data_IF_712956655811
#
_entry.id   IF_712956655811
#
_cell.length_a   1.000
_cell.length_b   1.000
_cell.length_c   1.000
_cell.angle_alpha   90.00
_cell.angle_beta   90.00
_cell.angle_gamma   90.00
#
_symmetry.space_group_name_H-M   'P 1'
#
loop_
_entity.id
_entity.type
_entity.pdbx_description
1 polymer ?
#
# COMPACT_ATOMS: atom_id res chain seq x y z
N UNK A 1 7.14 -8.39 15.39
CA UNK A 1 7.65 -9.53 16.49
C UNK A 1 7.02 -8.98 17.76
N UNK A 2 5.98 -9.01 18.49
CA UNK A 2 5.83 -8.56 19.74
C UNK A 2 6.95 -9.33 21.07
N UNK A 3 7.66 -8.90 21.57
CA UNK A 3 8.53 -9.73 22.43
C UNK A 3 9.99 -10.37 21.92
N UNK A 4 9.66 -11.01 20.96
CA UNK A 4 10.98 -12.02 21.00
C UNK A 4 12.17 -10.78 20.78
N UNK A 5 12.50 -9.41 20.30
CA UNK A 5 13.63 -8.99 20.48
C UNK A 5 14.21 -8.85 21.27
N UNK A 6 13.10 -8.54 22.28
CA UNK A 6 14.10 -8.14 23.51
C UNK A 6 14.41 -9.68 24.27
N UNK A 7 13.18 -10.97 24.02
CA UNK A 7 13.39 -11.98 24.86
C UNK A 7 15.04 -12.45 24.30
N UNK A 8 15.53 -12.61 22.87
CA UNK A 8 16.44 -13.42 22.27
C UNK A 8 17.65 -11.68 22.39
N UNK A 9 17.90 -11.18 23.51
CA UNK A 9 18.85 -10.27 23.00
C UNK A 9 19.88 -10.94 23.54
N UNK A 10 20.04 -11.79 24.58
CA UNK A 10 20.99 -12.07 25.20
C UNK A 10 21.58 -13.02 24.48
N UNK A 11 21.18 -14.20 23.96
CA UNK A 11 21.77 -14.62 22.95
C UNK A 11 21.75 -14.22 21.48
N UNK A 12 21.80 -13.31 20.87
CA UNK A 12 21.99 -12.45 19.83
C UNK A 12 23.43 -12.25 20.08
N UNK A 13 23.49 -11.26 21.14
CA UNK A 13 24.57 -10.52 21.77
C UNK A 13 25.90 -11.94 21.93
N UNK A 14 25.57 -13.06 22.63
CA UNK A 14 26.41 -13.82 22.95
C UNK A 14 27.11 -14.53 21.35
N UNK A 15 26.49 -14.00 20.35
CA UNK A 15 26.91 -14.72 18.97
C UNK A 15 26.37 -16.36 18.68
N UNK A 16 25.39 -16.54 19.60
CA UNK A 16 24.77 -18.06 19.82
C UNK A 16 23.18 -17.61 18.91
N UNK A 17 22.65 -17.04 18.56
CA UNK A 17 21.21 -16.68 17.63
C UNK A 17 21.70 -15.57 16.80
N UNK A 18 21.80 -16.24 15.91
CA UNK A 18 21.14 -15.09 14.68
C UNK A 18 19.88 -15.17 14.06
N UNK A 19 18.94 -13.73 14.32
CA UNK A 19 17.94 -13.59 13.64
C UNK A 19 17.65 -12.69 12.23
N UNK A 20 16.51 -12.82 11.59
CA UNK A 20 16.52 -12.46 10.46
C UNK A 20 15.00 -12.33 10.39
N UNK A 21 14.65 -10.82 10.50
CA UNK A 21 12.94 -10.52 10.11
C UNK A 21 12.76 -10.50 8.69
N UNK A 22 11.42 -11.50 8.41
CA UNK A 22 10.64 -11.12 7.35
C UNK A 22 9.47 -10.22 7.41
N UNK A 23 9.10 -8.91 6.76
CA UNK A 23 8.00 -8.52 6.90
C UNK A 23 7.14 -8.71 5.60
N UNK A 24 5.90 -8.72 5.86
CA UNK A 24 4.69 -8.91 4.53
C UNK A 24 4.39 -7.06 4.50
N UNK A 25 5.43 -6.28 4.13
CA UNK A 25 5.19 -4.80 4.03
C UNK A 25 5.78 -4.37 2.15
N UNK A 26 5.27 -3.85 2.05
CA UNK A 26 5.49 -2.67 0.46
C UNK A 26 5.95 -1.59 0.79
N UNK A 27 6.29 -0.96 1.48
CA UNK A 27 6.99 0.51 2.21
C UNK A 27 8.12 -0.05 3.08
N UNK A 28 9.38 -0.74 2.88
CA UNK A 28 10.56 -0.83 3.62
C UNK A 28 11.12 -0.05 4.61
N UNK A 29 10.90 1.35 4.36
CA UNK A 29 11.50 2.56 5.00
C UNK A 29 10.39 2.40 6.45
N UNK A 30 9.22 2.03 6.18
CA UNK A 30 8.57 1.99 7.11
C UNK A 30 8.80 1.03 8.56
N UNK A 31 9.23 0.04 7.80
CA UNK A 31 10.17 -1.35 8.41
C UNK A 31 11.08 -1.04 9.36
N UNK A 32 11.92 -0.37 8.53
CA UNK A 32 13.23 0.56 9.26
C UNK A 32 12.95 1.28 10.40
N UNK A 33 11.99 2.79 9.82
CA UNK A 33 12.26 3.62 11.02
C UNK A 33 11.45 2.98 11.67
N UNK A 34 10.14 1.53 12.29
CA UNK A 34 10.00 0.80 12.87
C UNK A 34 11.36 0.33 14.39
N UNK A 35 12.22 -0.40 13.26
CA UNK A 35 13.33 -1.01 13.62
C UNK A 35 13.79 -0.03 14.18
N UNK A 36 14.63 1.50 14.38
CA UNK A 36 15.17 2.06 14.62
C UNK A 36 14.27 2.85 15.72
N UNK A 37 13.00 2.95 15.57
CA UNK A 37 12.22 3.19 17.02
C UNK A 37 12.61 2.15 18.32
N UNK A 38 12.58 0.81 17.75
CA UNK A 38 12.66 -0.52 18.76
C UNK A 38 13.58 -0.76 19.05
N UNK A 39 15.11 -0.20 18.87
CA UNK A 39 16.25 -0.49 18.56
C UNK A 39 16.50 -1.79 17.90
N UNK A 40 15.96 -2.18 17.07
CA UNK A 40 16.04 -3.45 16.49
C UNK A 40 17.37 -3.76 15.21
N UNK A 41 18.41 -4.29 16.06
CA UNK A 41 20.01 -4.49 14.75
C UNK A 41 19.80 -5.65 13.97
N UNK A 42 18.72 -6.57 14.07
CA UNK A 42 18.87 -7.65 12.92
C UNK A 42 18.65 -7.19 11.55
N UNK A 43 19.29 -8.35 10.71
CA UNK A 43 18.42 -8.31 9.45
C UNK A 43 17.29 -8.04 8.99
N UNK A 44 16.45 -7.62 7.69
CA UNK A 44 15.16 -7.87 7.78
C UNK A 44 14.99 -7.50 6.40
N UNK A 45 14.29 -8.51 6.24
CA UNK A 45 13.95 -8.90 4.45
C UNK A 45 12.49 -8.57 4.25
N UNK A 46 11.83 -8.19 3.20
CA UNK A 46 10.76 -7.49 2.94
C UNK A 46 10.53 -8.26 1.61
N UNK A 47 9.04 -8.43 2.10
CA UNK A 47 8.20 -10.05 1.33
C UNK A 47 7.01 -8.93 0.96
N UNK A 48 6.92 -7.89 -0.16
CA UNK A 48 5.89 -7.26 -0.57
C UNK A 48 4.54 -8.25 -1.26
N UNK A 49 5.52 -9.53 -1.84
CA UNK A 49 4.44 -10.47 -2.74
C UNK A 49 4.14 -11.56 -1.95
N UNK A 50 4.08 -11.80 -0.89
CA UNK A 50 3.95 -13.23 -0.07
C UNK A 50 4.63 -14.13 -0.81
N UNK A 51 5.45 -14.03 -1.13
CA UNK A 51 6.51 -15.40 -1.77
C UNK A 51 6.69 -16.53 -1.11
N UNK A 52 6.77 -16.27 0.37
CA UNK A 52 6.73 -17.13 1.17
C UNK A 52 5.35 -18.06 1.44
N UNK A 53 4.54 -17.49 1.01
CA UNK A 53 2.89 -18.42 0.81
C UNK A 53 2.34 -18.35 1.66
N UNK A 54 2.98 -17.65 2.83
CA UNK A 54 1.97 -17.65 4.43
C UNK A 54 0.78 -16.78 4.29
N UNK A 55 -0.12 -17.92 4.93
CA UNK A 55 -1.57 -17.12 4.97
C UNK A 55 -2.03 -16.31 5.88
N UNK A 56 -0.96 -16.16 7.44
CA UNK A 56 -1.30 -15.03 8.60
C UNK A 56 0.15 -14.46 9.04
N UNK A 57 0.47 -13.49 9.40
CA UNK A 57 1.31 -13.18 10.72
C UNK A 57 0.89 -12.09 11.94
N UNK A 58 1.79 -12.67 12.54
CA UNK A 58 3.28 -13.09 12.90
C UNK A 58 3.44 -14.99 12.69
N UNK A 59 4.25 -14.87 12.27
CA UNK A 59 5.25 -16.29 12.15
C UNK A 59 6.34 -16.44 13.15
N UNK A 60 6.95 -17.37 13.63
CA UNK A 60 8.12 -17.61 14.31
C UNK A 60 8.47 -18.54 14.05
N UNK A 61 9.48 -18.77 13.38
CA UNK A 61 10.75 -19.94 13.11
C UNK A 61 12.02 -20.16 13.82
N UNK A 62 11.85 -21.11 14.26
CA UNK A 62 13.28 -21.69 14.81
C UNK A 62 13.80 -22.52 13.35
N UNK A 63 15.05 -22.29 13.28
CA UNK A 63 16.19 -23.34 12.63
C UNK A 63 17.19 -23.51 13.28
N UNK A 64 17.86 -24.99 13.60
CA UNK A 64 19.25 -25.07 13.61
C UNK A 64 20.04 -24.63 13.00
N UNK A 65 21.15 -25.34 13.04
CA UNK A 65 22.82 -24.86 12.47
C UNK A 65 22.92 -25.26 11.17
N UNK A 66 21.90 -26.28 10.76
CA UNK A 66 21.73 -26.46 9.08
C UNK A 66 20.65 -26.27 8.20
N UNK A 67 20.26 -24.94 9.01
CA UNK A 67 18.74 -24.71 8.39
C UNK A 67 17.47 -25.48 8.12
N UNK A 68 17.62 -26.39 9.26
CA UNK A 68 16.46 -27.48 9.37
C UNK A 68 14.83 -26.84 10.14
N UNK A 69 14.42 -26.79 9.93
CA UNK A 69 12.45 -25.63 10.60
C UNK A 69 13.19 -27.15 11.61
N UNK A 70 12.83 -26.45 13.11
CA UNK A 70 12.51 -27.04 14.04
C UNK A 70 11.15 -27.00 14.95
N UNK A 71 10.58 -25.50 15.00
CA UNK A 71 9.50 -25.19 15.61
C UNK A 71 8.74 -24.09 14.49
N UNK A 72 7.50 -23.55 14.47
CA UNK A 72 7.16 -22.93 13.38
C UNK A 72 6.27 -22.54 15.20
N UNK A 73 5.93 -21.24 15.44
CA UNK A 73 5.49 -20.73 15.78
C UNK A 73 5.94 -21.07 17.47
N UNK A 74 7.19 -21.23 18.05
CA UNK A 74 7.41 -21.83 19.17
C UNK A 74 6.99 -21.27 20.45
N UNK A 75 7.24 -21.56 21.67
CA UNK A 75 6.92 -21.10 22.85
C UNK A 75 7.85 -20.89 23.64
N UNK A 76 8.61 -20.29 24.44
CA UNK A 76 9.50 -19.48 25.06
C UNK A 76 10.59 -20.86 25.66
N UNK A 77 9.36 -21.92 26.28
CA UNK A 77 10.16 -23.59 26.87
C UNK A 77 10.97 -24.29 25.57
N UNK A 78 9.73 -24.12 24.51
CA UNK A 78 10.50 -24.61 23.19
C UNK A 78 12.15 -23.83 22.94
N UNK A 79 12.12 -22.86 22.58
CA UNK A 79 13.19 -21.91 22.16
C UNK A 79 14.59 -22.43 22.94
N UNK A 80 14.18 -22.40 24.20
CA UNK A 80 15.14 -22.32 25.25
C UNK A 80 15.73 -23.98 25.06
N UNK A 81 14.52 -25.07 25.07
CA UNK A 81 15.00 -26.46 24.43
C UNK A 81 15.96 -26.62 23.55
N UNK A 82 15.82 -25.88 22.47
CA UNK A 82 16.60 -25.95 21.19
C UNK A 82 17.97 -25.45 21.57
N UNK A 83 18.17 -23.67 22.25
CA UNK A 83 19.48 -23.57 22.54
C UNK A 83 20.36 -24.00 23.24
N UNK A 84 19.63 -25.08 24.15
CA UNK A 84 20.95 -25.92 24.65
C UNK A 84 21.11 -27.44 24.15
N UNK A 85 20.39 -27.54 22.69
CA UNK A 85 20.74 -28.71 22.13
C UNK A 85 21.70 -28.37 20.49
N UNK A 86 22.28 -29.27 20.39
CA UNK A 86 23.07 -29.48 19.35
C UNK A 86 22.50 -30.57 18.27
N UNK A 87 21.95 -30.91 17.20
CA UNK A 87 21.46 -31.64 16.33
C UNK A 87 22.52 -32.31 15.37
N UNK A 88 22.49 -33.36 14.67
CA UNK A 88 23.00 -34.55 13.84
C UNK A 88 23.19 -33.65 12.68
N UNK A 89 24.08 -33.90 11.74
CA UNK A 89 23.97 -33.18 10.34
C UNK A 89 22.85 -33.80 9.62
N UNK A 90 22.34 -32.96 8.83
CA UNK A 90 21.59 -33.75 8.25
C UNK A 90 22.23 -34.66 6.86
N UNK A 91 21.85 -35.82 6.02
CA UNK A 91 22.63 -36.59 5.29
C UNK A 91 23.21 -35.81 4.29
N UNK A 92 22.34 -34.94 3.86
CA UNK A 92 22.63 -34.02 3.06
C UNK A 92 22.61 -32.40 3.42
N UNK A 93 22.94 -31.17 3.25
CA UNK A 93 23.02 -30.46 3.31
C UNK A 93 22.49 -29.32 1.80
N UNK A 94 21.30 -28.72 1.92
CA UNK A 94 21.33 -28.05 0.53
C UNK A 94 22.63 -26.80 0.34
N UNK A 95 22.87 -26.84 -0.72
CA UNK A 95 24.03 -25.81 -1.76
C UNK A 95 23.48 -24.19 -1.52
N UNK A 96 23.07 -23.34 -0.56
CA UNK A 96 23.08 -22.19 -0.56
C UNK A 96 23.41 -21.62 -1.77
N UNK A 97 24.26 -21.63 -2.53
CA UNK A 97 24.47 -21.34 -3.92
C UNK A 97 24.05 -21.63 -5.04
N UNK A 98 23.98 -23.13 -5.04
CA UNK A 98 22.75 -23.91 -5.67
C UNK A 98 21.60 -23.55 -5.50
N UNK A 99 20.93 -23.49 -4.51
CA UNK A 99 19.47 -22.61 -4.59
C UNK A 99 19.29 -21.06 -4.99
N UNK A 100 20.26 -20.62 -5.28
CA UNK A 100 20.23 -19.16 -5.44
C UNK A 100 20.36 -18.92 -7.25
N UNK A 101 21.22 -20.28 -8.05
CA UNK A 101 21.47 -20.15 -9.29
C UNK A 101 20.44 -21.00 -9.68
N UNK A 102 19.72 -21.40 -8.95
CA UNK A 102 18.23 -21.84 -9.82
C UNK A 102 16.60 -20.79 -9.33
N UNK A 103 17.20 -19.74 -8.94
CA UNK A 103 16.78 -18.58 -9.34
C UNK A 103 16.79 -17.85 -10.30
N UNK A 104 17.74 -17.55 -11.33
CA UNK A 104 18.44 -17.48 -12.09
C UNK A 104 17.23 -17.70 -13.29
N UNK A 105 16.14 -17.00 -14.16
CA UNK A 105 15.46 -17.14 -15.23
C UNK A 105 16.65 -17.52 -16.37
N UNK A 106 16.34 -18.84 -16.85
CA UNK A 106 17.74 -19.03 -18.07
C UNK A 106 17.54 -17.89 -19.24
N UNK A 107 18.43 -17.36 -19.31
CA UNK A 107 18.67 -16.21 -20.50
C UNK A 107 17.77 -16.21 -21.71
N UNK A 108 18.03 -17.72 -21.54
CA UNK A 108 17.41 -18.14 -23.41
C UNK A 108 15.68 -18.77 -23.26
N UNK A 109 14.94 -19.17 -22.06
CA UNK A 109 13.93 -19.45 -22.49
C UNK A 109 12.78 -18.15 -22.16
N UNK A 110 12.14 -18.39 -23.20
CA UNK A 110 10.82 -17.43 -23.71
C UNK A 110 10.04 -17.66 -22.33
N UNK A 111 9.32 -17.30 -21.46
CA UNK A 111 8.43 -17.86 -20.45
C UNK A 111 7.40 -18.65 -20.69
N UNK A 112 6.81 -20.12 -20.98
CA UNK A 112 6.13 -20.79 -21.30
C UNK A 112 4.74 -21.44 -20.09
N UNK A 113 5.32 -21.10 -19.08
CA UNK A 113 4.15 -21.34 -18.01
C UNK A 113 3.62 -20.03 -17.40
N UNK A 114 2.53 -20.05 -16.77
CA UNK A 114 2.23 -19.24 -15.79
C UNK A 114 3.27 -19.14 -14.57
N UNK A 115 4.07 -20.11 -14.13
CA UNK A 115 5.10 -20.25 -13.24
C UNK A 115 6.07 -19.17 -13.53
N UNK A 116 6.51 -19.65 -14.77
CA UNK A 116 7.92 -18.63 -15.34
C UNK A 116 7.37 -17.27 -15.41
N UNK A 117 6.28 -16.92 -16.31
CA UNK A 117 6.36 -15.64 -15.58
C UNK A 117 5.60 -15.07 -14.03
N UNK A 118 4.95 -15.47 -13.65
CA UNK A 118 5.58 -15.64 -11.80
C UNK A 118 6.90 -14.74 -11.41
N UNK A 119 7.45 -15.82 -11.85
CA UNK A 119 8.73 -15.72 -11.39
C UNK A 119 9.70 -14.68 -12.19
N UNK A 120 9.49 -14.24 -13.42
CA UNK A 120 9.82 -13.49 -14.16
C UNK A 120 9.19 -11.99 -13.40
N UNK A 121 8.40 -11.90 -13.19
CA UNK A 121 7.61 -10.82 -12.24
C UNK A 121 7.96 -10.43 -10.91
N UNK A 122 8.26 -11.81 -10.22
CA UNK A 122 8.86 -11.25 -9.32
C UNK A 122 10.60 -10.89 -9.11
N UNK A 123 11.15 -11.39 -10.52
CA UNK A 123 12.55 -11.39 -10.32
C UNK A 123 12.30 -9.43 -11.31
N UNK A 124 11.59 -8.88 -11.92
CA UNK A 124 11.25 -7.39 -11.91
C UNK A 124 11.66 -6.86 -11.03
N UNK A 125 10.31 -7.03 -9.95
CA UNK A 125 9.65 -6.41 -8.85
C UNK A 125 10.78 -6.33 -8.02
N UNK A 126 11.35 -7.26 -7.65
CA UNK A 126 12.00 -7.12 -6.69
C UNK A 126 13.78 -7.06 -6.95
N UNK A 127 14.65 -7.03 -7.99
CA UNK A 127 15.57 -7.14 -8.44
C UNK A 127 16.18 -6.35 -9.51
N UNK A 128 14.86 -5.64 -10.50
CA UNK A 128 14.97 -5.58 -11.61
C UNK A 128 15.05 -6.37 -13.04
N UNK A 129 16.07 -6.02 -14.14
CA UNK A 129 16.12 -5.81 -15.10
C UNK A 129 17.12 -7.02 -15.96
N UNK A 130 18.73 -7.20 -14.92
CA UNK A 130 19.76 -8.21 -15.10
C UNK A 130 19.83 -8.98 -14.18
N UNK A 131 20.58 -10.04 -14.41
CA UNK A 131 21.90 -11.13 -13.45
C UNK A 131 22.38 -10.85 -14.75
N UNK A 132 23.54 -9.86 -15.25
CA UNK A 132 25.04 -10.12 -15.87
C UNK A 132 25.65 -10.23 -14.77
N UNK A 133 26.30 -11.70 -14.99
CA UNK A 133 27.43 -11.96 -14.21
C UNK A 133 28.88 -11.20 -13.60
N UNK A 134 28.37 -9.88 -13.74
CA UNK A 134 30.11 -9.07 -14.08
C UNK A 134 30.15 -7.78 -12.94
N UNK A 135 28.72 -7.45 -12.04
CA UNK A 135 28.94 -6.92 -11.03
C UNK A 135 28.12 -6.14 -9.97
N UNK A 136 28.19 -5.72 -8.98
CA UNK A 136 27.14 -5.81 -7.94
C UNK A 136 25.97 -4.49 -8.32
N UNK A 137 25.39 -4.38 -9.59
CA UNK A 137 24.78 -3.46 -9.98
C UNK A 137 23.01 -3.42 -10.75
N UNK A 138 22.19 -4.36 -9.76
CA UNK A 138 21.16 -4.24 -9.87
C UNK A 138 20.57 -2.87 -10.42
N UNK A 139 20.15 -3.29 -11.68
CA UNK A 139 19.04 -2.11 -12.32
C UNK A 139 18.03 -2.39 -11.08
N UNK A 140 17.65 -0.73 -10.88
CA UNK A 140 16.20 -0.45 -9.98
C UNK A 140 15.31 -1.42 -10.38
N UNK A 141 14.29 -1.83 -9.48
CA UNK A 141 13.16 -2.77 -9.59
C UNK A 141 12.18 -1.92 -10.94
N UNK A 142 11.18 -2.89 -11.76
CA UNK A 142 10.59 -2.46 -12.66
C UNK A 142 9.24 -2.96 -12.37
N UNK A 143 8.73 -2.19 -11.99
CA UNK A 143 6.70 -2.26 -11.82
C UNK A 143 6.21 -2.83 -13.02
N UNK A 144 6.81 -1.73 -13.48
CA UNK A 144 5.81 -2.23 -15.02
C UNK A 144 5.97 -2.83 -15.63
N UNK A 145 7.16 -3.31 -16.06
CA UNK A 145 8.05 -5.03 -16.53
C UNK A 145 7.02 -6.02 -15.83
N UNK A 146 7.43 -6.21 -14.38
CA UNK A 146 6.40 -6.81 -13.38
C UNK A 146 5.27 -7.23 -13.98
N UNK A 147 3.86 -6.15 -13.94
CA UNK A 147 2.77 -5.89 -14.37
C UNK A 147 2.31 -6.73 -15.52
N UNK A 148 3.45 -6.06 -16.49
CA UNK A 148 3.26 -7.07 -17.87
C UNK A 148 3.22 -8.70 -17.89
N UNK A 149 4.27 -9.25 -17.23
CA UNK A 149 4.65 -10.40 -16.84
C UNK A 149 3.83 -11.00 -16.33
N UNK A 150 3.26 -10.62 -14.68
CA UNK A 150 2.07 -10.89 -14.37
C UNK A 150 0.60 -11.15 -14.88
N UNK A 151 0.40 -10.15 -15.81
CA UNK A 151 -0.12 -10.41 -16.96
C UNK A 151 -0.46 -11.23 -17.64
N UNK A 152 0.58 -11.43 -18.13
CA UNK A 152 0.91 -12.95 -18.79
C UNK A 152 0.20 -14.24 -17.75
N UNK A 153 0.95 -14.08 -16.97
CA UNK A 153 1.35 -15.29 -15.92
C UNK A 153 -0.36 -15.65 -15.47
N UNK A 154 -1.19 -14.40 -15.42
CA UNK A 154 -2.77 -14.56 -15.27
C UNK A 154 -3.72 -14.73 -16.21
N UNK A 155 -3.50 -14.45 -17.70
CA UNK A 155 -3.95 -14.85 -18.98
C UNK A 155 -3.59 -16.74 -18.93
N UNK A 156 -2.86 -17.05 -18.44
CA UNK A 156 -2.70 -18.43 -18.01
C UNK A 156 -3.12 -19.30 -17.25
N UNK A 157 -3.26 -18.52 -16.29
CA UNK A 157 -3.97 -19.31 -14.78
C UNK A 157 -4.68 -18.09 -14.00
N UNK A 158 -6.22 -18.00 -14.94
CA UNK A 158 -7.20 -16.63 -14.31
C UNK A 158 -7.42 -16.65 -13.06
N UNK A 159 -7.48 -18.34 -12.29
CA UNK A 159 -7.70 -18.67 -10.82
C UNK A 159 -7.11 -18.52 -9.76
N UNK A 160 -5.60 -17.93 -9.96
CA UNK A 160 -4.53 -17.95 -9.18
C UNK A 160 -4.86 -16.78 -8.19
N UNK A 161 -4.93 -16.55 -7.02
CA UNK A 161 -5.12 -15.59 -6.45
C UNK A 161 -3.82 -14.89 -6.16
N UNK A 162 -2.72 -15.91 -5.98
CA UNK A 162 -1.08 -15.42 -5.67
C UNK A 162 -1.42 -14.74 -6.94
N UNK A 163 -1.15 -15.04 -8.23
CA UNK A 163 -0.78 -13.92 -9.39
C UNK A 163 -1.70 -11.99 -8.75
N UNK A 164 -3.25 -12.58 -9.11
CA UNK A 164 -3.63 -11.34 -8.55
C UNK A 164 -3.38 -10.57 -7.57
N UNK A 165 -3.04 -10.86 -6.16
CA UNK A 165 -1.92 -10.32 -5.37
C UNK A 165 -1.00 -9.57 -5.48
N UNK A 166 -0.03 -10.56 -6.74
CA UNK A 166 1.01 -9.59 -7.09
C UNK A 166 0.81 -8.31 -8.08
N UNK A 167 -0.08 -8.93 -9.01
CA UNK A 167 -0.62 -7.66 -10.09
C UNK A 167 -0.65 -6.41 -8.84
N UNK A 168 -1.86 -6.43 -7.64
CA UNK A 168 -1.92 -5.43 -7.08
C UNK A 168 -0.98 -4.87 -6.60
N UNK A 169 0.07 -5.59 -5.96
CA UNK A 169 1.51 -5.26 -5.29
C UNK A 169 2.47 -4.38 -6.13
N UNK A 170 2.62 -4.61 -7.57
CA UNK A 170 3.08 -4.10 -8.84
C UNK A 170 2.60 -2.98 -8.94
N UNK A 171 1.75 -3.08 -9.33
CA UNK A 171 0.57 -1.62 -9.48
C UNK A 171 0.70 -0.50 -8.46
N UNK A 172 0.65 -1.24 -7.28
CA UNK A 172 0.81 -0.02 -6.07
C UNK A 172 1.93 0.70 -5.83
N UNK A 173 2.93 -0.26 -6.22
CA UNK A 173 4.98 -0.10 -6.30
C UNK A 173 5.28 1.10 -7.56
N UNK A 174 4.02 0.76 -8.49
CA UNK A 174 4.37 1.45 -10.09
C UNK A 174 3.95 3.13 -9.49
N UNK A 175 2.56 2.95 -8.54
CA UNK A 175 1.61 4.48 -8.10
C UNK A 175 2.84 4.96 -7.65
N UNK A 176 3.64 4.56 -6.52
CA UNK A 176 4.24 5.50 -5.23
C UNK A 176 5.94 5.36 -5.90
N UNK A 177 6.02 4.90 -7.50
CA UNK A 177 7.55 5.18 -7.84
C UNK A 177 7.39 6.60 -8.96
N UNK A 178 8.49 7.02 -9.40
CA UNK A 178 8.51 8.24 -10.70
C UNK A 178 7.61 7.70 -11.88
N UNK A 179 7.61 6.27 -11.73
CA UNK A 179 7.29 5.62 -13.30
C UNK A 179 5.56 5.60 -13.21
N UNK A 180 4.91 6.11 -12.67
CA UNK A 180 3.40 6.10 -12.06
C UNK A 180 2.97 6.39 -13.12
N UNK A 181 1.47 5.76 -13.49
CA UNK A 181 0.76 5.73 -14.45
C UNK A 181 -0.99 6.14 -13.54
N UNK A 182 -1.98 6.78 -14.56
CA UNK A 182 -3.31 7.25 -14.44
C UNK A 182 -3.73 5.89 -13.73
N UNK A 183 -4.52 5.77 -12.61
CA UNK A 183 -5.29 4.92 -11.97
C UNK A 183 -3.93 3.63 -12.02
N UNK A 184 -3.49 3.80 -11.20
CA UNK A 184 -2.34 2.43 -10.65
C UNK A 184 -2.84 2.49 -9.37
N UNK A 185 -3.29 3.45 -8.61
CA UNK A 185 -3.84 3.01 -7.32
C UNK A 185 -4.93 1.97 -7.55
N UNK A 186 -6.08 2.56 -8.40
CA UNK A 186 -7.43 2.06 -8.50
C UNK A 186 -6.80 0.28 -9.05
N UNK A 187 -6.32 0.36 -9.95
CA UNK A 187 -5.63 -1.15 -10.40
C UNK A 187 -5.44 -1.73 -9.59
N UNK A 188 -4.34 -1.59 -8.35
CA UNK A 188 -4.01 -2.53 -7.70
C UNK A 188 -5.23 -2.45 -6.40
N UNK A 189 -6.03 -1.89 -6.20
CA UNK A 189 -7.36 -1.82 -5.37
C UNK A 189 -8.11 -3.34 -5.96
N UNK A 190 -8.32 -3.14 -7.40
CA UNK A 190 -9.35 -3.76 -8.10
C UNK A 190 -8.16 -5.40 -8.29
N UNK A 191 -7.01 -5.36 -8.42
CA UNK A 191 -5.95 -6.69 -8.10
C UNK A 191 -6.29 -7.58 -6.96
N UNK A 192 -6.02 -6.75 -5.66
CA UNK A 192 -6.36 -7.24 -4.15
C UNK A 192 -7.44 -7.81 -4.25
N UNK A 193 -8.92 -7.13 -4.06
CA UNK A 193 -10.08 -7.39 -4.51
C UNK A 193 -10.49 -8.92 -5.40
N UNK A 194 -9.85 -8.61 -6.47
CA UNK A 194 -9.91 -10.07 -6.93
C UNK A 194 -9.27 -11.15 -6.21
N UNK A 195 -7.77 -10.74 -5.60
CA UNK A 195 -7.38 -11.72 -5.12
C UNK A 195 -8.40 -12.35 -4.20
N UNK A 196 -8.32 -11.67 -2.89
CA UNK A 196 -9.34 -11.99 -1.97
C UNK A 196 -10.84 -12.27 -2.06
N UNK A 197 -11.03 -12.41 -3.17
CA UNK A 197 -12.64 -13.25 -3.72
C UNK A 197 -12.11 -14.11 -3.76
N UNK A 198 -10.57 -15.03 -4.71
CA UNK A 198 -10.55 -16.44 -4.67
C UNK A 198 -9.86 -16.61 -3.91
N UNK A 199 -9.34 -16.35 -2.93
CA UNK A 199 -9.14 -17.11 -1.57
C UNK A 199 -9.49 -16.00 -0.38
N UNK A 200 -10.64 -15.84 0.09
CA UNK A 200 -11.56 -15.00 1.29
C UNK A 200 -10.47 -15.38 2.88
N UNK A 201 -9.94 -16.45 2.94
CA UNK A 201 -9.08 -16.40 3.98
C UNK A 201 -7.74 -16.39 4.41
N UNK A 202 -7.04 -15.52 3.18
CA UNK A 202 -5.71 -15.40 3.20
C UNK A 202 -5.61 -13.40 3.90
N UNK A 203 -5.07 -13.69 4.87
CA UNK A 203 -5.13 -12.88 5.63
C UNK A 203 -4.32 -11.60 5.89
N UNK A 204 -3.23 -11.66 4.94
CA UNK A 204 -2.22 -10.67 4.42
C UNK A 204 -3.08 -10.15 3.10
N UNK A 205 -3.84 -10.74 2.41
CA UNK A 205 -4.23 -10.41 1.32
C UNK A 205 -5.54 -9.16 2.04
N UNK A 206 -6.47 -9.57 2.94
CA UNK A 206 -7.29 -8.86 3.55
C UNK A 206 -6.56 -7.89 4.09
N UNK A 207 -5.53 -7.66 4.67
CA UNK A 207 -5.13 -6.65 5.83
C UNK A 207 -4.64 -5.48 4.47
N UNK A 208 -4.28 -6.15 3.72
CA UNK A 208 -3.43 -4.68 2.65
C UNK A 208 -4.84 -4.18 1.97
N UNK A 209 -5.99 -4.82 1.33
CA UNK A 209 -7.09 -3.97 1.40
C UNK A 209 -7.51 -3.15 2.82
N UNK A 210 -7.75 -3.37 3.35
CA UNK A 210 -8.21 -2.82 5.17
C UNK A 210 -7.00 -1.57 5.46
N UNK A 211 -6.32 -2.18 4.86
CA UNK A 211 -5.26 -1.02 5.06
C UNK A 211 -5.91 0.77 4.41
N UNK A 212 -6.11 0.56 3.17
CA UNK A 212 -6.77 1.77 2.75
C UNK A 212 -8.47 1.68 2.42
N UNK A 213 -8.81 0.41 3.56
CA UNK A 213 -10.27 0.50 3.43
C UNK A 213 -11.00 1.70 4.40
N UNK A 214 -12.42 1.39 4.27
CA UNK A 214 -13.15 2.08 5.13
C UNK A 214 -12.80 1.48 6.80
N UNK A 215 -13.28 2.46 7.89
CA UNK A 215 -12.66 2.33 9.21
C UNK A 215 -13.80 1.16 9.91
N UNK A 216 -15.08 0.96 9.63
CA UNK A 216 -15.59 -0.22 10.02
C UNK A 216 -14.84 -1.54 9.40
N UNK A 217 -14.57 -1.70 7.91
CA UNK A 217 -13.67 -2.86 8.05
C UNK A 217 -11.75 -3.43 8.77
N UNK A 218 -11.81 -2.05 9.40
CA UNK A 218 -9.98 -2.01 10.09
C UNK A 218 -10.55 -2.87 11.06
N UNK A 219 -9.15 -3.69 11.87
CA UNK A 219 -9.26 -4.39 13.30
C UNK A 219 -8.26 -3.16 13.86
N UNK A 220 -7.49 -2.40 13.51
CA UNK A 220 -7.13 -1.64 14.24
C UNK A 220 -6.69 -0.45 13.27
N UNK A 221 -5.60 0.93 13.74
CA UNK A 221 -5.33 1.58 12.51
C UNK A 221 -3.48 0.75 12.66
N UNK A 222 -3.49 0.91 11.16
CA UNK A 222 -1.95 0.31 10.65
C UNK A 222 -0.59 1.12 11.16
N UNK A 223 -0.79 2.35 11.40
CA UNK A 223 0.42 3.07 11.20
C UNK A 223 0.46 4.65 12.28
N UNK A 224 -0.67 3.92 13.19
CA UNK A 224 -1.03 4.90 14.31
C UNK A 224 0.42 5.55 15.14
N UNK A 225 0.94 4.78 15.00
CA UNK A 225 2.47 4.64 15.70
C UNK A 225 3.44 5.17 15.17
N UNK A 226 3.72 5.62 13.46
CA UNK A 226 4.37 6.63 12.99
C UNK A 226 4.77 7.84 13.77
N UNK A 227 4.00 8.77 14.12
CA UNK A 227 4.23 9.92 15.13
C UNK A 227 4.87 9.17 16.21
N UNK A 228 4.55 8.60 17.45
CA UNK A 228 5.12 8.38 18.44
C UNK A 228 6.35 7.87 17.92
N UNK A 229 6.29 7.17 16.93
CA UNK A 229 8.16 6.56 16.70
C UNK A 229 9.11 8.09 16.52
N UNK A 230 8.62 8.37 15.22
CA UNK A 230 9.51 9.84 15.40
C UNK A 230 9.49 10.88 16.39
N UNK A 231 8.37 11.02 17.53
CA UNK A 231 8.52 11.74 18.82
C UNK A 231 9.66 11.06 19.33
N UNK A 232 9.80 10.05 19.53
CA UNK A 232 10.65 9.09 20.53
C UNK A 232 11.96 9.16 20.27
N UNK A 233 12.10 9.20 18.84
CA UNK A 233 13.44 8.86 17.90
C UNK A 233 14.20 10.25 18.51
N UNK A 234 13.61 11.54 17.98
CA UNK A 234 14.04 12.80 18.09
C UNK A 234 13.76 12.92 19.63
N UNK A 235 13.24 12.50 20.96
CA UNK A 235 14.05 12.97 22.31
C UNK A 235 14.92 11.83 22.45
N UNK A 236 15.66 11.70 21.73
CA UNK A 236 17.13 10.71 22.16
C UNK A 236 17.81 11.31 21.51
N UNK A 237 17.99 12.11 20.77
CA UNK A 237 18.90 12.93 20.27
C UNK A 237 19.31 12.69 18.66
N UNK A 238 18.16 11.48 18.18
CA UNK A 238 18.19 10.82 16.89
C UNK A 238 17.33 11.66 15.62
N UNK A 239 18.04 11.55 14.56
CA UNK A 239 16.97 11.60 13.65
C UNK A 239 16.24 11.02 12.74
N UNK A 240 14.86 10.69 13.19
CA UNK A 240 14.15 9.48 12.72
C UNK A 240 14.15 9.44 10.88
N UNK A 241 14.40 7.62 10.50
CA UNK A 241 13.98 7.68 9.11
C UNK A 241 13.43 8.00 8.17
N UNK A 242 13.54 9.19 7.09
CA UNK A 242 12.52 9.35 6.16
C UNK A 242 11.58 8.31 5.79
N UNK A 243 10.49 8.24 5.43
CA UNK A 243 10.08 7.54 4.68
C UNK A 243 9.46 8.02 2.84
N UNK A 244 9.37 7.55 2.17
CA UNK A 244 9.14 7.49 0.95
C UNK A 244 8.13 8.32 0.84
N UNK A 245 7.18 7.13 1.12
CA UNK A 245 5.22 7.15 0.95
C UNK A 245 4.79 7.50 2.69
N UNK A 246 4.55 8.46 2.90
CA UNK A 246 4.14 8.79 4.00
C UNK A 246 2.45 7.93 4.01
N UNK A 247 2.25 7.44 5.42
CA UNK A 247 0.94 6.75 5.40
C UNK A 247 -0.22 7.67 5.44
N UNK A 248 -1.22 7.88 4.61
CA UNK A 248 -2.67 8.54 4.09
C UNK A 248 -3.36 8.45 5.70
N UNK A 249 -4.55 9.04 5.46
CA UNK A 249 -5.91 8.72 6.08
C UNK A 249 -6.17 7.63 6.55
N UNK A 250 -6.24 6.58 5.58
CA UNK A 250 -6.81 5.64 5.43
C UNK A 250 -6.32 5.06 6.86
N UNK A 251 -4.83 4.80 6.73
CA UNK A 251 -3.99 3.92 7.09
C UNK A 251 -3.70 4.44 8.95
N UNK A 252 -4.09 5.65 9.31
CA UNK A 252 -4.07 6.25 10.68
C UNK A 252 -5.50 6.18 11.02
N UNK A 253 -6.82 6.03 10.00
CA UNK A 253 -7.76 5.63 10.63
C UNK A 253 -8.30 4.66 11.93
N UNK A 254 -9.26 5.26 12.85
CA UNK A 254 -9.17 3.96 13.86
C UNK A 254 -10.86 3.61 13.69
N UNK A 255 -10.94 1.74 13.66
CA UNK A 255 -11.44 0.90 13.56
C UNK A 255 -12.87 1.77 14.18
N UNK A 256 -14.13 2.18 13.57
CA UNK A 256 -15.41 1.80 14.08
C UNK A 256 -16.51 0.82 14.36
N UNK A 257 -17.15 1.10 15.28
CA UNK A 257 -18.41 0.02 15.26
C UNK A 257 -19.69 0.49 14.19
N UNK A 258 -19.81 2.04 13.88
CA UNK A 258 -20.82 2.21 13.08
C UNK A 258 -20.75 3.17 12.66
N UNK A 259 -21.43 3.37 11.37
CA UNK A 259 -21.28 4.67 10.23
C UNK A 259 -21.35 5.81 10.83
N UNK A 260 -20.30 6.68 10.85
CA UNK A 260 -21.47 7.99 11.44
C UNK A 260 -21.51 8.43 10.18
N UNK A 261 -22.19 9.51 9.92
CA UNK A 261 -22.26 10.66 9.16
C UNK A 261 -21.07 11.93 10.01
N UNK A 262 -20.62 12.71 9.04
CA UNK A 262 -19.93 13.92 9.48
C UNK A 262 -20.79 15.06 9.96
N UNK A 263 -20.16 15.78 11.05
CA UNK A 263 -20.52 17.28 10.83
C UNK A 263 -21.15 17.98 9.83
N UNK A 264 -22.34 18.82 9.69
CA UNK A 264 -23.09 19.71 9.01
C UNK A 264 -21.89 19.88 8.55
N UNK A 265 -21.95 20.14 6.44
CA UNK A 265 -20.69 20.62 5.62
C UNK A 265 -21.19 21.70 5.60
N UNK A 266 -22.20 22.50 6.12
CA UNK A 266 -22.30 23.75 5.77
C UNK A 266 -22.77 24.13 4.54
N UNK A 267 -23.18 25.00 3.92
CA UNK A 267 -23.67 25.80 2.72
C UNK A 267 -22.83 25.17 1.57
N UNK A 268 -23.22 24.33 0.52
CA UNK A 268 -22.35 23.98 -0.72
C UNK A 268 -22.00 25.15 -1.09
N UNK A 269 -20.14 25.44 -1.42
CA UNK A 269 -19.59 26.16 -1.95
C UNK A 269 -19.96 27.27 -3.00
N UNK A 270 -20.18 26.27 -3.95
CA UNK A 270 -20.38 26.41 -5.89
C UNK A 270 -21.92 25.92 -5.87
N UNK A 271 -23.38 26.47 -5.14
CA UNK A 271 -24.38 25.95 -5.33
C UNK A 271 -24.90 26.37 -6.72
N UNK A 272 -24.39 27.21 -7.70
CA UNK A 272 -24.95 27.59 -8.58
C UNK A 272 -23.77 27.34 -10.10
N UNK A 273 -22.48 26.58 -9.56
CA UNK A 273 -21.64 26.32 -10.78
C UNK A 273 -20.87 27.32 -11.21
N UNK A 274 -20.93 28.38 -10.56
CA UNK A 274 -20.24 29.76 -11.36
C UNK A 274 -18.83 29.89 -11.21
N UNK A 275 -18.21 28.77 -10.80
CA UNK A 275 -16.63 28.79 -10.77
C UNK A 275 -16.51 28.23 -11.81
N UNK A 276 -15.17 28.86 -12.37
CA UNK A 276 -14.92 28.75 -13.98
C UNK A 276 -13.94 26.92 -13.15
N UNK A 277 -14.25 25.79 -14.84
CA UNK A 277 -13.51 24.33 -14.34
C UNK A 277 -12.00 24.40 -15.06
N UNK A 278 -11.53 23.85 -14.65
CA UNK A 278 -9.63 23.53 -14.83
C UNK A 278 -9.72 22.40 -16.56
N UNK A 279 -10.27 23.76 -17.20
CA UNK A 279 -10.27 23.25 -18.63
C UNK A 279 -8.66 22.70 -19.09
N UNK A 280 -8.25 23.36 -18.71
CA UNK A 280 -6.37 23.29 -19.11
C UNK A 280 -5.62 22.29 -18.36
N UNK A 281 -6.25 21.34 -17.27
CA UNK A 281 -5.92 20.07 -16.81
C UNK A 281 -4.47 20.72 -16.06
N UNK A 282 -4.73 22.02 -15.09
CA UNK A 282 -3.58 22.25 -14.42
C UNK A 282 -2.96 21.18 -12.81
N UNK A 283 -4.17 21.12 -12.77
CA UNK A 283 -4.82 19.63 -11.88
C UNK A 283 -5.28 18.41 -12.46
N UNK A 284 -4.80 17.21 -12.20
CA UNK A 284 -4.92 16.21 -12.66
C UNK A 284 -5.50 15.47 -11.33
N UNK A 285 -6.96 14.72 -11.19
CA UNK A 285 -7.19 13.81 -10.48
C UNK A 285 -7.17 12.76 -10.98
N UNK A 286 -7.09 11.80 -9.59
CA UNK A 286 -6.75 10.10 -9.95
C UNK A 286 -8.18 9.47 -8.40
N UNK A 287 -9.20 8.58 -8.49
CA UNK A 287 -9.78 8.15 -7.59
C UNK A 287 -9.39 6.47 -7.73
N UNK A 288 -9.51 5.95 -6.91
CA UNK A 288 -9.58 4.91 -5.99
C UNK A 288 -10.98 4.41 -4.89
N UNK A 289 -11.31 3.66 -5.63
CA UNK A 289 -12.64 3.01 -4.05
C UNK A 289 -12.03 1.60 -3.79
N UNK A 290 -12.62 1.80 -2.00
CA UNK A 290 -11.85 0.71 -1.44
C UNK A 290 -13.05 0.49 -0.51
N UNK A 291 -13.36 -0.71 -0.62
CA UNK A 291 -13.57 -2.32 -1.72
C UNK A 291 -13.67 -1.10 -3.33
N UNK A 292 -13.66 -1.42 -4.00
CA UNK A 292 -14.36 -1.07 -5.69
C UNK A 292 -15.99 -1.84 -5.77
N UNK A 293 -16.46 -2.84 -4.70
CA UNK A 293 -17.37 -3.27 -4.98
C UNK A 293 -17.71 -3.68 -3.50
N UNK A 294 -19.30 -3.22 -3.00
CA UNK A 294 -20.45 -3.50 -1.86
C UNK A 294 -21.52 -3.93 -2.10
N UNK A 295 -21.45 -4.74 -1.15
CA UNK A 295 -23.13 -4.59 -0.76
C UNK A 295 -24.22 -3.87 -0.44
N UNK A 296 -25.19 -3.83 -0.73
CA UNK A 296 -26.35 -2.78 -0.03
C UNK A 296 -26.44 -3.06 1.31
N UNK A 297 -26.14 -1.65 1.66
CA UNK A 297 -25.65 -1.33 3.11
C UNK A 297 -24.39 -1.51 3.26
N UNK A 298 -23.46 -1.47 2.45
CA UNK A 298 -21.62 -1.95 2.86
C UNK A 298 -21.65 -0.37 2.71
N UNK A 299 -20.13 -0.44 3.08
CA UNK A 299 -19.28 1.16 2.83
C UNK A 299 -18.01 0.80 1.97
N UNK A 300 -18.00 2.09 1.63
CA UNK A 300 -16.46 2.14 0.94
C UNK A 300 -15.90 3.53 1.42
N UNK A 301 -14.22 3.52 1.29
CA UNK A 301 -13.61 4.91 1.32
C UNK A 301 -13.25 4.96 0.13
N UNK A 302 -13.51 6.03 -0.45
CA UNK A 302 -13.16 6.90 -1.42
C UNK A 302 -11.46 7.26 -1.08
N UNK A 303 -10.28 7.64 -2.30
CA UNK A 303 -9.38 8.19 -1.95
C UNK A 303 -9.28 9.57 -3.41
N UNK A 304 -9.11 10.33 -3.00
CA UNK A 304 -9.57 11.50 -4.04
C UNK A 304 -7.60 12.06 -4.05
N UNK A 305 -7.00 11.40 -5.30
CA UNK A 305 -5.48 12.14 -5.29
C UNK A 305 -5.44 13.47 -6.43
N UNK A 306 -4.97 14.33 -5.97
CA UNK A 306 -4.87 16.09 -6.98
C UNK A 306 -3.83 16.11 -7.15
N UNK A 307 -2.91 16.27 -8.29
CA UNK A 307 -1.82 16.39 -8.31
C UNK A 307 -1.43 17.28 -9.58
N UNK A 308 -0.64 18.49 -9.19
CA UNK A 308 0.08 19.62 -10.38
C UNK A 308 0.16 19.20 -11.42
N UNK A 309 0.02 19.63 -12.70
CA UNK A 309 0.47 18.97 -13.90
C UNK A 309 1.76 19.62 -14.03
N UNK A 310 2.86 19.00 -13.90
CA UNK A 310 3.97 19.72 -14.66
C UNK A 310 4.38 20.14 -16.43
N UNK A 311 3.59 19.69 -16.77
CA UNK A 311 3.71 19.69 -18.01
C UNK A 311 2.96 21.02 -18.59
N UNK A 312 1.98 21.88 -17.57
CA UNK A 312 1.21 22.79 -17.79
C UNK A 312 1.85 24.28 -16.97
N UNK A 313 3.35 23.85 -16.16
CA UNK A 313 3.64 24.39 -14.89
C UNK A 313 3.17 24.20 -13.89
N UNK A 314 2.21 23.93 -13.67
CA UNK A 314 1.43 24.00 -12.50
C UNK A 314 1.70 23.82 -11.11
N UNK A 315 1.09 24.74 -10.54
CA UNK A 315 1.54 24.84 -8.98
C UNK A 315 0.02 24.87 -8.16
N UNK A 316 0.10 24.46 -6.08
CA UNK A 316 -0.84 25.14 -5.69
C UNK A 316 -0.31 26.36 -5.30
N UNK A 317 -1.21 27.35 -5.11
CA UNK A 317 -1.21 28.35 -3.92
C UNK A 317 -2.11 28.50 -3.03
N UNK A 318 -1.07 28.70 -1.79
CA UNK A 318 -1.20 28.75 -0.62
C UNK A 318 -1.50 29.80 0.48
N UNK A 319 -1.79 31.06 -0.03
CA UNK A 319 -1.77 32.50 0.29
C UNK A 319 -3.16 32.48 0.70
N UNK A 320 -3.73 31.64 -0.41
CA UNK A 320 -5.72 31.72 0.18
C UNK A 320 -6.50 30.41 0.67
N UNK A 321 -7.60 29.97 0.68
CA UNK A 321 -7.79 29.43 1.25
C UNK A 321 -7.58 27.82 0.77
N UNK A 322 -7.70 26.88 1.49
CA UNK A 322 -7.27 25.85 1.43
C UNK A 322 -7.53 24.81 0.21
N UNK A 323 -7.57 24.17 -0.69
CA UNK A 323 -8.10 23.22 -1.51
C UNK A 323 -9.42 22.69 -0.64
N UNK A 324 -10.53 22.64 -1.44
CA UNK A 324 -11.64 21.98 -0.87
C UNK A 324 -12.61 21.19 -1.60
N UNK A 325 -12.80 19.66 -1.19
CA UNK A 325 -13.67 18.64 -2.02
C UNK A 325 -14.61 18.79 -1.29
N UNK A 326 -15.64 18.91 -2.20
CA UNK A 326 -17.40 18.86 -1.95
C UNK A 326 -17.72 17.51 -2.53
N UNK A 327 -18.70 16.57 -2.05
CA UNK A 327 -18.85 15.36 -2.38
C UNK A 327 -20.49 15.61 -2.62
N UNK A 328 -21.06 15.23 -3.64
CA UNK A 328 -22.21 14.73 -4.38
C UNK A 328 -22.72 13.35 -4.34
N UNK A 329 -23.32 12.54 -2.88
CA UNK A 329 -23.23 11.06 -3.17
C UNK A 329 -24.95 11.63 -3.50
N UNK A 330 -25.15 9.96 -4.20
CA UNK A 330 -26.14 9.87 -4.56
C UNK A 330 -27.83 9.87 -4.10
N UNK A 331 -29.07 10.07 -3.96
CA UNK A 331 -29.90 10.16 -3.16
C UNK A 331 -29.70 8.52 -2.02
N UNK A 332 -30.26 9.37 -1.06
CA UNK A 332 -30.55 8.41 -0.12
C UNK A 332 -28.88 7.19 0.55
N UNK A 333 -27.90 7.63 -0.16
CA UNK A 333 -26.33 8.04 0.35
C UNK A 333 -25.54 8.54 1.35
N UNK A 334 -25.17 8.12 2.58
CA UNK A 334 -24.28 8.66 3.44
C UNK A 334 -23.41 8.66 3.16
N UNK A 335 -22.20 10.02 3.60
CA UNK A 335 -20.98 10.17 3.80
C UNK A 335 -20.39 10.34 5.16
N UNK A 336 -19.99 10.27 5.53
CA UNK A 336 -18.73 10.33 6.37
C UNK A 336 -18.07 11.90 6.65
N UNK A 337 -17.71 12.63 5.54
CA UNK A 337 -17.70 14.03 5.25
C UNK A 337 -18.23 14.49 4.16
N UNK A 338 -19.24 15.43 3.75
CA UNK A 338 -19.62 16.15 2.49
C UNK A 338 -18.70 16.90 1.75
N UNK A 339 -17.83 17.94 3.07
CA UNK A 339 -17.03 19.07 2.98
C UNK A 339 -15.79 18.57 3.78
N UNK A 340 -14.89 18.77 2.70
CA UNK A 340 -13.23 17.76 3.04
C UNK A 340 -12.30 19.36 2.61
N UNK A 341 -11.56 19.47 3.72
CA UNK A 341 -10.75 20.95 3.46
C UNK A 341 -9.20 19.86 3.43
N UNK A 342 -8.14 20.27 2.45
CA UNK A 342 -6.71 19.62 2.51
C UNK A 342 -6.13 20.56 3.49
N UNK A 343 -5.15 19.96 4.01
CA UNK A 343 -3.65 20.52 5.22
C UNK A 343 -3.39 21.68 4.12
N UNK A 344 -3.21 22.59 4.65
CA UNK A 344 -2.45 23.98 4.04
C UNK A 344 -1.01 23.87 4.52
N UNK A 345 0.23 23.92 3.27
CA UNK A 345 1.67 23.73 3.50
C UNK A 345 1.94 25.37 3.97
N UNK A 346 2.86 25.92 4.99
CA UNK A 346 2.96 26.94 5.22
C UNK A 346 3.80 27.60 4.25
N UNK A 347 4.31 27.19 3.06
CA UNK A 347 4.88 27.60 1.88
C UNK A 347 3.75 28.41 1.13
N UNK A 348 4.41 29.31 0.19
CA UNK A 348 3.09 30.45 -0.30
C UNK A 348 2.90 29.17 -1.32
N UNK A 349 3.59 28.78 -2.47
CA UNK A 349 3.61 28.16 -3.32
C UNK A 349 4.16 26.71 -3.30
N UNK A 350 3.54 25.23 -4.17
CA UNK A 350 4.30 24.48 -3.40
C UNK A 350 3.48 22.95 -4.63
N UNK A 351 4.17 22.27 -4.98
CA UNK A 351 4.26 21.12 -5.94
C UNK A 351 3.65 19.46 -5.58
N UNK A 352 3.18 19.73 -3.84
CA UNK A 352 2.52 18.83 -3.36
C UNK A 352 1.63 17.81 -4.10
N UNK A 353 1.27 16.55 -3.65
CA UNK A 353 0.45 15.98 -3.54
C UNK A 353 -0.50 15.84 -2.56
N UNK A 354 -1.87 16.25 -3.16
CA UNK A 354 -3.30 16.25 -1.90
C UNK A 354 -4.22 15.49 -2.09
N UNK A 355 -4.14 14.89 -1.02
CA UNK A 355 -5.10 13.25 -0.60
C UNK A 355 -6.00 13.72 0.08
N UNK A 356 -7.42 13.56 -0.64
CA UNK A 356 -8.36 13.60 0.44
C UNK A 356 -8.98 12.64 0.22
N UNK A 357 -9.38 12.01 1.49
CA UNK A 357 -10.35 10.66 1.56
C UNK A 357 -11.99 11.12 2.36
N UNK A 358 -12.62 9.97 1.87
CA UNK A 358 -13.96 9.93 2.71
C UNK A 358 -14.49 8.87 3.18
N UNK A 359 -15.44 8.24 3.16
CA UNK A 359 -16.34 7.07 3.25
C UNK A 359 -17.86 7.26 3.27
N UNK A 360 -18.43 6.63 1.99
CA UNK A 360 -19.29 6.54 1.91
C UNK A 360 -20.24 4.96 2.07
N UNK A 361 -21.63 5.02 2.45
CA UNK A 361 -22.52 4.18 2.69
C UNK A 361 -23.53 3.90 2.09
N UNK A 362 -23.34 2.42 1.52
CA UNK A 362 -24.61 2.48 0.43
C UNK A 362 -25.92 2.50 1.48
N UNK A 363 -27.61 3.02 0.58
CA UNK A 363 -28.64 2.25 1.16
C UNK A 363 -28.52 0.87 1.51
N UNK A 364 -29.11 0.36 2.37
CA UNK A 364 -30.16 -1.19 2.58
C UNK A 364 -30.93 -1.73 1.33
N UNK A 365 -31.34 -0.57 0.49
CA UNK A 365 -32.17 -0.98 -0.32
C UNK A 365 -31.18 -0.84 -1.41
N UNK A 366 -29.89 -0.40 -1.93
CA UNK A 366 -29.49 -0.48 -2.58
C UNK A 366 -29.37 -1.08 -4.21
N UNK A 367 -29.62 -0.91 -5.17
CA UNK A 367 -30.10 -1.89 -6.49
C UNK A 367 -28.87 -2.57 -6.72
N UNK A 368 -28.37 -3.70 -7.32
CA UNK A 368 -27.17 -4.53 -7.52
C UNK A 368 -26.72 -3.46 -8.69
N UNK A 369 -25.48 -2.90 -9.62
CA UNK A 369 -25.49 -2.52 -10.31
C UNK A 369 -23.84 -1.39 -10.33
N UNK A 370 -23.72 -0.79 -11.50
CA UNK A 370 -22.54 0.48 -11.61
C UNK A 370 -23.47 1.70 -10.94
N UNK A 371 -22.82 2.19 -9.62
CA UNK A 371 -22.82 3.25 -9.38
C UNK A 371 -22.22 4.38 -9.61
N UNK A 372 -22.46 5.25 -10.39
CA UNK A 372 -21.45 7.14 -10.88
C UNK A 372 -22.88 7.96 -9.76
N UNK A 373 -21.48 8.85 -9.15
CA UNK A 373 -21.60 10.24 -8.95
C UNK A 373 -20.32 11.20 -8.69
N UNK A 374 -20.26 12.09 -8.67
CA UNK A 374 -19.29 12.90 -8.63
C UNK A 374 -19.05 13.85 -7.48
N UNK A 375 -17.74 14.17 -6.95
CA UNK A 375 -17.11 15.62 -6.30
C UNK A 375 -16.76 16.46 -6.96
N UNK A 376 -16.85 17.97 -6.39
CA UNK A 376 -15.55 18.49 -7.38
C UNK A 376 -14.81 18.90 -5.97
N UNK A 377 -13.76 19.85 -6.86
CA UNK A 377 -12.41 20.18 -6.11
C UNK A 377 -12.90 21.83 -6.37
N UNK A 378 -12.28 22.31 -5.43
CA UNK A 378 -12.17 23.93 -5.50
C UNK A 378 -10.46 24.37 -5.27
N UNK A 379 -10.10 24.71 -5.96
CA UNK A 379 -8.84 25.24 -5.55
C UNK A 379 -8.46 26.51 -6.04
N UNK A 380 -6.73 27.24 -5.47
CA UNK A 380 -6.43 28.11 -5.89
C UNK A 380 -4.72 27.05 -6.43
N UNK A 381 -4.57 27.81 -8.08
CA UNK A 381 -3.62 26.96 -8.73
C UNK A 381 -2.68 28.22 -9.68
N UNK A 382 -1.90 28.24 -9.63
CA UNK A 382 -0.63 28.72 -10.92
C UNK A 382 -0.67 28.58 -11.72
N UNK A 383 -0.30 28.82 -13.05
CA UNK A 383 0.10 27.94 -14.38
C UNK A 383 0.52 28.74 -15.40
N UNK A 384 1.26 28.09 -16.61
CA UNK A 384 1.07 29.31 -17.71
C UNK A 384 2.32 30.28 -17.55
N UNK A 385 2.80 30.65 -18.61
CA UNK A 385 4.09 31.39 -18.92
C UNK A 385 4.86 32.33 -17.95
N UNK A 386 3.23 32.82 -17.75
CA UNK A 386 3.14 34.51 -16.66
C UNK A 386 2.84 34.06 -15.24
N UNK A 387 2.51 32.94 -14.99
CA UNK A 387 2.56 32.36 -13.39
C UNK A 387 1.24 32.67 -12.80
N UNK A 388 0.28 33.23 -13.38
CA UNK A 388 -1.14 33.88 -13.25
C UNK A 388 -1.92 32.88 -12.12
N UNK A 389 -2.05 33.42 -11.09
CA UNK A 389 -2.82 32.36 -10.09
C UNK A 389 -3.93 32.73 -10.31
N UNK A 390 -5.11 31.93 -10.17
CA UNK A 390 -6.70 31.31 -10.15
C UNK A 390 -7.15 30.75 -9.56
N UNK A 391 -8.70 30.74 -9.42
CA UNK A 391 -9.57 30.09 -8.29
C UNK A 391 -10.02 29.18 -9.58
N UNK A 392 -10.23 27.59 -9.39
CA UNK A 392 -10.90 26.66 -10.62
C UNK A 392 -11.70 25.90 -9.14
N UNK A 393 -12.58 24.90 -10.38
CA UNK A 393 -13.24 23.94 -10.13
C UNK A 393 -12.24 22.86 -10.68
N UNK A 394 -12.65 21.48 -10.27
CA UNK A 394 -12.17 20.52 -11.29
C UNK A 394 -13.26 19.44 -10.61
N UNK A 395 -14.41 19.06 -11.57
CA UNK A 395 -15.42 17.43 -11.36
C UNK A 395 -14.36 16.35 -11.24
N UNK A 396 -15.07 15.18 -10.10
CA UNK A 396 -14.05 14.31 -9.90
C UNK A 396 -14.80 13.61 -10.00
N UNK A 397 -14.74 12.25 -11.12
CA UNK A 397 -15.80 11.71 -11.13
C UNK A 397 -15.66 9.85 -10.29
N UNK A 398 -16.79 9.42 -9.48
CA UNK A 398 -16.21 8.15 -8.94
C UNK A 398 -17.34 7.91 -9.47
N UNK A 399 -17.17 6.06 -9.04
CA UNK A 399 -17.68 4.82 -9.62
C UNK A 399 -17.07 3.73 -8.65
N UNK A 400 -18.21 2.80 -8.27
CA UNK A 400 -18.18 1.36 -7.97
C UNK A 400 -19.44 0.34 -8.19
N UNK A 401 -19.44 -0.50 -7.88
CA UNK A 401 -20.70 -1.42 -7.83
C UNK A 401 -21.02 -1.96 -6.51
N UNK A 402 -22.51 -1.77 -7.14
CA UNK A 402 -23.12 -2.47 -5.51
C UNK A 402 -23.69 -4.13 -6.10
N UNK A 403 -22.90 -4.91 -5.55
CA UNK A 403 -23.41 -6.36 -5.89
C UNK A 403 -24.56 -6.63 -5.21
N UNK A 404 -24.84 -7.89 -5.64
CA UNK A 404 -25.87 -9.30 -5.05
C UNK A 404 -25.65 -9.49 -3.38
N UNK A 405 -26.61 -9.28 -2.50
CA UNK A 405 -26.01 -9.77 -0.90
C UNK A 405 -25.26 -11.47 -1.01
#
# INVERSE_FOLDING_TARGET
MPGWHVFTREWVQAGRLQVLGIVEEQHPDRALLFMQWKRMEWPLLVDSINRLGLKAVPITVLLDEYGIVRAINPSREEFQRLMDRRFPPPPSIPDPAAALAGESAPADTTPRTALDWVRLGDLRLLWGDRPDATGPHSSAPSPGRAIEAYERAWALAPDAGAIAFRLGVAHRQRHDSGDRQPGDFAAAVRWWSRALALDPNQYIWRRRLQQYGPRLDKPYPFYDWVPEAREAIRRRGETPRPLVVEPGGAEFAHPQKQFQPGPDPGREPDPEGRIERDQAGWIQAETAVVPPQIHPGGVARVHVILRPNPAAGAHWNNEAEPLQLWVQPPPDWRVDLQRIKAPQPAAAVSDEVRHLEFELRAPPTASPGPVRFSAYALYYVCGGPEGTCVYRRLDVPIALEVTRP
#
